data_IF_653555232458
#
_entry.id   IF_653555232458
#
_cell.length_a   1.000
_cell.length_b   1.000
_cell.length_c   1.000
_cell.angle_alpha   90.00
_cell.angle_beta   90.00
_cell.angle_gamma   90.00
#
_symmetry.space_group_name_H-M   'P 1'
#
loop_
_entity.id
_entity.type
_entity.pdbx_description
1 polymer ?
#
# COMPACT_ATOMS: atom_id res chain seq x y z
N UNK A 1 -13.88 -16.12 -10.78
CA UNK A 1 -14.39 -17.61 -10.42
C UNK A 1 -15.04 -18.18 -9.36
N UNK A 2 -14.60 -17.13 -8.11
CA UNK A 2 -14.91 -16.94 -6.83
C UNK A 2 -16.13 -15.78 -7.18
N UNK A 3 -16.33 -14.98 -7.17
CA UNK A 3 -16.72 -14.24 -6.69
C UNK A 3 -18.02 -13.76 -8.54
N UNK A 4 -19.09 -13.51 -8.93
CA UNK A 4 -19.80 -13.37 -10.28
C UNK A 4 -19.53 -12.20 -10.79
N UNK A 5 -19.90 -11.52 -8.92
CA UNK A 5 -19.97 -9.96 -9.46
C UNK A 5 -18.49 -9.18 -9.80
N UNK A 6 -17.70 -9.91 -9.36
CA UNK A 6 -16.07 -9.01 -9.95
C UNK A 6 -16.09 -9.75 -11.32
N UNK A 7 -15.55 -9.11 -12.45
CA UNK A 7 -15.63 -8.90 -13.79
C UNK A 7 -14.37 -8.04 -14.03
N UNK A 8 -13.75 -8.75 -14.82
CA UNK A 8 -12.56 -7.90 -15.64
C UNK A 8 -12.19 -7.40 -16.87
N UNK A 9 -12.15 -6.27 -17.49
CA UNK A 9 -12.32 -6.32 -18.99
C UNK A 9 -11.06 -5.48 -19.19
N UNK A 10 -10.24 -6.29 -20.19
CA UNK A 10 -9.58 -5.65 -21.19
C UNK A 10 -9.71 -4.81 -22.25
N UNK A 11 -9.09 -3.42 -22.35
CA UNK A 11 -9.86 -2.36 -23.45
C UNK A 11 -8.72 -1.85 -24.26
N UNK A 12 -8.78 -1.04 -25.31
CA UNK A 12 -7.99 -0.49 -25.94
C UNK A 12 -7.31 0.59 -25.26
N UNK A 13 -7.57 1.00 -23.97
CA UNK A 13 -7.69 2.45 -23.31
C UNK A 13 -6.71 1.75 -21.30
N UNK A 14 -6.88 0.52 -21.26
CA UNK A 14 -6.18 0.03 -20.03
C UNK A 14 -7.10 -1.20 -19.56
N UNK A 15 -7.19 -1.68 -18.51
CA UNK A 15 -7.82 -2.45 -17.50
C UNK A 15 -9.17 -1.84 -16.84
N UNK A 16 -10.54 -2.81 -16.87
CA UNK A 16 -11.10 -2.46 -16.22
C UNK A 16 -11.77 -3.20 -15.36
N UNK A 17 -12.62 -3.64 -14.16
CA UNK A 17 -12.72 -4.08 -12.80
C UNK A 17 -14.77 -3.31 -12.85
N UNK A 18 -15.58 -4.60 -12.44
CA UNK A 18 -16.78 -4.62 -12.40
C UNK A 18 -17.12 -5.35 -10.99
N UNK A 19 -17.38 -4.67 -9.96
CA UNK A 19 -17.47 -5.02 -8.64
C UNK A 19 -19.27 -5.09 -8.53
N UNK A 20 -20.16 -5.38 -9.63
CA UNK A 20 -21.82 -5.43 -10.01
C UNK A 20 -22.34 -6.12 -10.75
N UNK A 21 -21.38 -7.18 -11.01
CA UNK A 21 -21.65 -7.90 -12.24
C UNK A 21 -21.73 -7.32 -13.95
N UNK A 22 -20.67 -6.26 -13.99
CA UNK A 22 -20.85 -5.62 -15.08
C UNK A 22 -21.54 -4.16 -15.55
N UNK A 23 -22.34 -3.79 -14.05
CA UNK A 23 -23.38 -2.91 -14.38
C UNK A 23 -22.63 -1.49 -14.05
N UNK A 24 -21.63 -1.34 -13.96
CA UNK A 24 -20.83 -0.48 -13.59
C UNK A 24 -19.30 -0.96 -13.74
N UNK A 25 -18.25 0.04 -14.51
CA UNK A 25 -17.04 -0.33 -14.42
C UNK A 25 -15.93 1.01 -14.08
N UNK A 26 -15.29 -0.06 -13.46
CA UNK A 26 -13.81 1.13 -12.34
C UNK A 26 -12.54 0.61 -13.27
N UNK A 27 -12.05 2.00 -14.02
CA UNK A 27 -10.69 1.80 -14.53
C UNK A 27 -9.59 1.24 -13.49
N UNK A 28 -8.64 0.09 -13.51
CA UNK A 28 -8.08 -0.09 -13.14
C UNK A 28 -6.52 0.67 -13.10
N UNK A 29 -6.15 1.68 -12.15
CA UNK A 29 -5.14 2.72 -12.00
C UNK A 29 -4.25 2.06 -11.17
N UNK A 30 -3.32 3.42 -10.97
CA UNK A 30 -2.44 2.83 -10.30
C UNK A 30 -1.24 1.82 -10.71
N UNK A 31 -0.58 2.18 -11.99
CA UNK A 31 0.33 1.62 -12.44
C UNK A 31 0.35 0.93 -14.13
N UNK A 32 -1.11 0.34 -14.39
CA UNK A 32 -1.34 0.12 -15.20
C UNK A 32 -1.17 1.06 -16.80
N UNK A 33 -1.18 1.09 -17.50
CA UNK A 33 -0.28 2.07 -18.50
C UNK A 33 -2.05 1.92 -19.42
N UNK A 34 -2.26 3.16 -19.92
CA UNK A 34 -3.05 3.26 -20.90
C UNK A 34 -3.37 2.95 -22.39
N UNK A 35 -2.72 1.58 -22.71
CA UNK A 35 -2.67 0.76 -23.57
C UNK A 35 -3.29 -0.21 -24.11
N UNK A 36 -3.50 -1.24 -25.29
CA UNK A 36 -4.52 -2.24 -25.15
C UNK A 36 -4.14 -3.63 -24.37
N UNK A 37 -5.42 -3.77 -23.85
CA UNK A 37 -5.07 -5.25 -23.33
C UNK A 37 -5.93 -6.11 -24.22
N UNK A 38 -5.22 -7.12 -24.79
CA UNK A 38 -5.42 -8.31 -25.84
C UNK A 38 -6.32 -9.35 -25.26
N UNK A 39 -5.43 -9.96 -23.87
CA UNK A 39 -6.22 -11.26 -23.19
C UNK A 39 -5.99 -11.02 -21.73
N UNK A 40 -6.71 -11.73 -20.74
CA UNK A 40 -6.60 -11.44 -19.54
C UNK A 40 -7.13 -12.66 -18.93
N UNK A 41 -6.22 -13.32 -17.88
CA UNK A 41 -6.13 -14.55 -17.58
C UNK A 41 -5.85 -14.28 -16.09
N UNK A 42 -6.46 -15.24 -15.36
CA UNK A 42 -6.51 -15.49 -13.76
C UNK A 42 -5.82 -16.48 -13.38
N UNK A 43 -4.48 -16.50 -12.74
CA UNK A 43 -3.84 -17.56 -12.04
C UNK A 43 -4.08 -17.64 -11.05
N UNK A 44 -4.88 -18.93 -10.85
CA UNK A 44 -5.93 -19.28 -10.07
C UNK A 44 -4.96 -19.76 -8.58
N UNK A 45 -3.84 -20.46 -8.37
CA UNK A 45 -3.13 -20.43 -7.53
C UNK A 45 -2.39 -18.96 -6.06
N UNK A 46 -2.36 -18.40 -6.96
CA UNK A 46 -1.80 -17.28 -6.16
C UNK A 46 -2.61 -15.92 -6.43
N UNK A 47 -3.60 -16.21 -7.31
CA UNK A 47 -4.64 -15.11 -7.31
C UNK A 47 -4.29 -13.95 -8.16
N UNK A 48 -3.56 -14.14 -8.80
CA UNK A 48 -3.31 -12.69 -9.54
C UNK A 48 -3.70 -12.49 -11.11
N UNK A 49 -4.19 -11.56 -11.42
CA UNK A 49 -4.23 -11.19 -12.60
C UNK A 49 -3.45 -10.80 -13.32
N UNK A 50 -3.06 -11.60 -14.67
CA UNK A 50 -2.68 -11.08 -15.87
C UNK A 50 -2.67 -10.81 -16.87
N UNK A 51 -2.37 -9.53 -17.26
CA UNK A 51 -2.98 -8.75 -18.21
C UNK A 51 -1.94 -9.04 -19.61
N UNK A 52 -2.01 -9.62 -21.03
CA UNK A 52 -1.05 -9.25 -22.34
C UNK A 52 -1.61 -8.07 -22.91
N UNK A 53 -0.58 -7.31 -22.91
CA UNK A 53 -0.46 -6.19 -23.90
C UNK A 53 -0.31 -6.03 -25.45
N UNK A 54 -0.81 -5.14 -26.21
CA UNK A 54 0.06 -4.72 -27.82
C UNK A 54 0.90 -4.25 -27.46
N UNK A 55 2.19 -4.73 -27.94
CA UNK A 55 3.72 -4.32 -27.43
C UNK A 55 4.27 -4.29 -26.85
N UNK A 56 3.62 -4.08 -25.28
CA UNK A 56 4.54 -3.75 -23.80
C UNK A 56 4.70 -5.58 -22.87
N UNK A 57 4.19 -6.32 -23.73
CA UNK A 57 4.38 -7.78 -22.64
C UNK A 57 3.03 -7.56 -22.19
N UNK A 58 3.72 -8.20 -20.29
CA UNK A 58 2.74 -8.62 -19.68
C UNK A 58 2.79 -7.78 -18.20
N UNK A 59 1.06 -7.62 -17.69
CA UNK A 59 1.25 -6.33 -16.60
C UNK A 59 0.48 -8.07 -15.56
N UNK A 60 0.69 -7.70 -14.78
CA UNK A 60 0.68 -8.54 -13.14
C UNK A 60 0.16 -8.05 -12.55
N UNK A 61 -0.94 -7.64 -11.88
CA UNK A 61 -1.73 -7.28 -10.45
C UNK A 61 -1.62 -8.36 -9.58
N UNK A 62 -0.44 -8.78 -8.86
CA UNK A 62 -0.54 -10.11 -7.70
C UNK A 62 -1.39 -9.57 -6.98
N UNK A 63 -2.16 -10.72 -6.31
CA UNK A 63 -2.92 -10.95 -5.14
C UNK A 63 -4.49 -9.88 -5.20
N UNK A 64 -5.33 -10.38 -6.06
CA UNK A 64 -6.54 -9.42 -6.54
C UNK A 64 -7.42 -9.92 -5.40
N UNK A 65 -6.96 -10.52 -4.23
CA UNK A 65 -8.31 -11.36 -3.67
C UNK A 65 -8.87 -10.46 -2.82
N UNK A 66 -8.08 -8.75 -2.25
CA UNK A 66 -9.15 -7.95 -1.77
C UNK A 66 -10.19 -7.29 -2.33
N UNK A 67 -10.42 -7.30 -3.92
CA UNK A 67 -11.48 -6.50 -4.37
C UNK A 67 -12.59 -7.57 -4.73
N UNK A 68 -12.11 -9.06 -4.04
CA UNK A 68 -13.79 -10.25 -4.26
C UNK A 68 -14.36 -9.69 -2.92
N UNK A 69 -14.14 -8.68 -2.14
CA UNK A 69 -14.92 -8.37 -0.70
C UNK A 69 -15.49 -6.88 -1.09
N UNK A 70 -14.99 -5.99 -2.27
CA UNK A 70 -15.43 -4.62 -2.43
C UNK A 70 -16.90 -4.26 -2.66
N UNK A 71 -17.37 -3.85 -2.04
CA UNK A 71 -18.99 -3.60 -2.66
C UNK A 71 -18.61 -2.26 -2.36
N UNK A 72 -20.16 -1.27 -2.98
CA UNK A 72 -20.22 -0.31 -2.83
C UNK A 72 -20.80 0.58 -1.01
N UNK A 73 -21.23 -0.69 -0.01
CA UNK A 73 -21.42 -0.47 1.35
C UNK A 73 -20.28 -0.24 1.96
N UNK A 74 -19.42 -1.19 1.26
CA UNK A 74 -18.04 -1.60 2.20
C UNK A 74 -17.20 -0.14 1.71
N UNK A 75 -17.47 0.76 0.78
CA UNK A 75 -16.82 1.71 0.70
C UNK A 75 -17.32 3.21 0.85
N UNK A 76 -18.54 3.06 1.55
CA UNK A 76 -18.88 3.99 2.56
C UNK A 76 -18.55 3.75 4.02
N UNK A 77 -17.46 3.26 4.21
CA UNK A 77 -17.01 3.17 5.56
C UNK A 77 -15.14 3.85 5.38
N UNK A 78 -15.15 4.61 6.43
CA UNK A 78 -13.90 5.48 6.28
C UNK A 78 -12.50 4.65 5.89
N UNK A 79 -12.81 3.22 7.12
CA UNK A 79 -11.55 2.73 6.38
C UNK A 79 -11.65 1.41 6.88
N UNK A 80 -11.24 0.20 6.20
CA UNK A 80 -11.48 -1.01 6.28
C UNK A 80 -9.69 -1.88 6.08
N UNK A 81 -9.65 -2.77 6.65
CA UNK A 81 -8.29 -3.52 6.41
C UNK A 81 -8.89 -5.15 5.84
N UNK A 82 -8.31 -5.38 4.65
CA UNK A 82 -8.68 -6.63 4.26
C UNK A 82 -8.23 -7.81 4.77
N UNK A 83 -8.73 -9.04 4.55
CA UNK A 83 -7.99 -9.95 5.25
C UNK A 83 -7.05 -10.30 4.54
N UNK A 84 -5.93 -10.88 4.92
CA UNK A 84 -4.66 -11.45 4.91
C UNK A 84 -4.80 -12.54 4.44
N UNK A 85 -3.77 -13.06 3.52
CA UNK A 85 -3.15 -14.19 3.16
C UNK A 85 -1.94 -14.77 3.93
N UNK A 86 -2.25 -16.38 3.78
CA UNK A 86 -1.17 -16.52 4.50
C UNK A 86 0.19 -16.13 3.75
N UNK A 87 1.24 -15.80 4.64
CA UNK A 87 2.90 -15.58 4.15
C UNK A 87 3.61 -16.92 3.61
N UNK A 88 4.44 -16.84 3.32
CA UNK A 88 5.04 -18.30 2.97
C UNK A 88 6.17 -17.29 3.54
N UNK A 89 7.33 -18.06 4.34
CA UNK A 89 8.45 -17.41 3.57
C UNK A 89 9.36 -18.76 2.94
N UNK A 90 10.74 -18.02 2.03
CA UNK A 90 11.59 -18.45 1.52
C UNK A 90 12.39 -17.68 1.21
N UNK A 91 13.96 -18.26 0.63
CA UNK A 91 14.41 -17.87 0.57
C UNK A 91 14.90 -17.21 -1.01
N UNK A 92 14.77 -15.59 -1.38
CA UNK A 92 14.86 -15.09 -2.80
C UNK A 92 16.23 -15.75 -2.96
N UNK A 93 15.61 -15.95 -4.51
CA UNK A 93 17.42 -16.20 -4.94
C UNK A 93 17.64 -14.89 -5.73
N UNK A 94 18.86 -14.38 -5.65
CA UNK A 94 19.52 -13.76 -6.25
C UNK A 94 20.39 -13.87 -7.63
N UNK A 95 20.17 -13.61 -9.05
CA UNK A 95 20.55 -13.85 -10.41
C UNK A 95 22.57 -14.19 -9.55
N UNK A 96 23.44 -14.82 -10.28
CA UNK A 96 25.03 -15.04 -9.86
C UNK A 96 25.71 -13.70 -10.43
N UNK A 97 26.20 -13.34 -9.44
CA UNK A 97 27.07 -12.10 -9.46
C UNK A 97 26.51 -10.74 -9.06
N UNK A 98 25.08 -10.90 -8.50
CA UNK A 98 24.44 -9.90 -7.82
C UNK A 98 24.43 -9.41 -6.55
N UNK A 99 25.53 -8.64 -6.04
CA UNK A 99 25.31 -7.95 -4.76
C UNK A 99 23.70 -7.11 -4.48
N UNK A 100 23.30 -6.33 -5.18
CA UNK A 100 22.11 -5.52 -5.20
C UNK A 100 21.05 -5.79 -5.90
N UNK A 101 19.84 -5.36 -5.33
CA UNK A 101 18.59 -5.82 -5.88
C UNK A 101 18.48 -5.08 -6.94
N UNK A 102 17.41 -5.87 -7.96
CA UNK A 102 17.68 -4.83 -9.29
C UNK A 102 18.33 -5.30 -10.69
N UNK A 103 19.63 -6.02 -9.95
CA UNK A 103 20.98 -6.43 -10.68
C UNK A 103 20.57 -7.64 -11.77
N UNK A 104 20.22 -7.29 -12.97
CA UNK A 104 20.20 -8.04 -14.50
C UNK A 104 21.36 -9.16 -14.70
N UNK A 105 22.30 -9.51 -14.02
CA UNK A 105 23.63 -10.23 -14.12
C UNK A 105 24.52 -10.13 -15.36
N UNK A 106 24.21 -11.24 -15.97
CA UNK A 106 24.61 -11.12 -17.28
C UNK A 106 23.99 -11.22 -18.58
N UNK A 107 22.39 -10.86 -18.23
CA UNK A 107 21.66 -10.42 -19.17
C UNK A 107 21.78 -9.27 -19.94
N UNK A 108 22.59 -8.46 -19.25
CA UNK A 108 22.79 -7.31 -19.97
C UNK A 108 21.66 -6.30 -19.76
N UNK A 109 22.27 -4.58 -20.00
CA UNK A 109 21.34 -3.65 -19.58
C UNK A 109 19.71 -3.47 -20.56
N UNK A 110 19.58 -3.91 -21.74
CA UNK A 110 18.75 -4.26 -22.40
C UNK A 110 17.39 -5.47 -22.14
N UNK A 111 18.10 -6.08 -21.38
CA UNK A 111 16.88 -6.93 -20.24
C UNK A 111 15.74 -6.49 -19.80
N UNK A 112 14.63 -6.17 -19.78
CA UNK A 112 13.89 -5.94 -18.97
C UNK A 112 13.23 -7.55 -17.80
N UNK A 113 13.55 -6.38 -16.45
CA UNK A 113 12.98 -7.47 -15.68
C UNK A 113 11.97 -6.23 -14.64
N UNK A 114 10.72 -7.08 -14.35
CA UNK A 114 10.35 -6.29 -13.03
C UNK A 114 10.40 -7.02 -12.04
N UNK A 115 10.28 -6.10 -10.71
CA UNK A 115 10.54 -6.65 -9.90
C UNK A 115 9.24 -7.75 -8.85
N UNK A 116 9.82 -8.46 -8.33
CA UNK A 116 8.98 -9.09 -7.50
C UNK A 116 8.47 -8.80 -6.74
N UNK A 117 6.99 -9.28 -5.98
CA UNK A 117 6.62 -9.03 -5.35
C UNK A 117 6.99 -9.00 -3.51
N UNK A 118 6.71 -7.88 -2.90
CA UNK A 118 7.44 -7.62 -1.35
C UNK A 118 7.26 -8.98 -1.01
N UNK A 119 8.56 -9.22 -0.44
CA UNK A 119 8.72 -10.55 0.35
C UNK A 119 7.66 -10.10 2.22
N UNK A 120 6.92 -11.67 2.14
CA UNK A 120 6.40 -11.78 3.47
C UNK A 120 4.80 -11.49 3.71
N UNK A 121 4.42 -10.93 4.39
CA UNK A 121 2.86 -10.39 4.86
C UNK A 121 2.04 -9.35 4.00
N UNK A 122 1.15 -9.40 3.14
CA UNK A 122 1.03 -7.99 2.27
C UNK A 122 -0.08 -7.90 2.99
N UNK A 123 -0.45 -6.51 3.30
CA UNK A 123 -1.71 -5.92 3.89
C UNK A 123 -2.03 -5.11 3.38
N UNK A 124 -3.67 -5.02 3.07
CA UNK A 124 -4.17 -4.25 2.08
C UNK A 124 -5.14 -3.49 2.80
N UNK A 125 -5.26 -2.32 2.89
CA UNK A 125 -5.93 -1.60 3.10
C UNK A 125 -7.13 -0.58 2.08
N UNK A 126 -8.08 0.34 2.85
CA UNK A 126 -8.51 0.97 2.42
C UNK A 126 -8.94 2.45 3.27
N UNK A 127 -8.82 3.70 2.20
CA UNK A 127 -9.63 4.88 3.59
C UNK A 127 -9.92 5.88 2.00
N UNK A 128 -11.33 6.61 2.65
CA UNK A 128 -12.20 6.85 1.92
C UNK A 128 -11.60 8.15 1.80
N UNK A 129 -10.87 8.57 2.70
CA UNK A 129 -10.57 10.25 2.69
C UNK A 129 -8.93 10.15 2.90
N UNK A 130 -8.02 10.90 2.46
CA UNK A 130 -7.16 11.22 3.10
C UNK A 130 -7.01 12.26 4.66
N UNK A 131 -5.83 11.36 5.36
CA UNK A 131 -5.68 11.77 6.66
C UNK A 131 -4.96 12.97 6.70
N UNK A 132 -5.17 14.04 6.91
CA UNK A 132 -4.48 15.70 6.59
C UNK A 132 -4.28 16.12 8.26
N UNK A 133 -3.04 17.08 8.30
CA UNK A 133 -2.56 17.42 9.09
C UNK A 133 -3.70 18.25 9.63
N UNK A 134 -3.49 19.73 10.99
CA UNK A 134 -4.52 20.76 11.30
C UNK A 134 -4.11 21.41 10.02
N UNK A 135 -2.74 21.78 9.37
CA UNK A 135 -2.46 22.97 8.40
C UNK A 135 -3.36 22.73 7.12
N UNK A 136 -2.73 21.23 6.94
CA UNK A 136 -3.32 20.65 5.30
C UNK A 136 -4.81 20.98 5.30
N UNK A 137 -5.48 20.78 6.53
CA UNK A 137 -6.89 21.00 6.47
C UNK A 137 -7.61 22.29 6.63
N UNK A 138 -6.52 23.33 6.97
CA UNK A 138 -6.66 24.76 7.26
C UNK A 138 -6.23 25.42 5.39
N UNK A 139 -5.76 24.96 4.94
CA UNK A 139 -5.40 25.23 3.50
C UNK A 139 -7.14 24.89 2.46
N UNK A 140 -6.97 23.54 3.19
CA UNK A 140 -8.48 23.57 2.14
C UNK A 140 -9.57 23.82 2.54
N UNK A 141 -10.00 24.33 3.68
CA UNK A 141 -10.80 25.56 3.89
C UNK A 141 -10.64 26.87 3.45
N UNK A 142 -9.64 27.16 3.52
CA UNK A 142 -8.75 28.38 2.92
C UNK A 142 -9.17 28.68 1.24
N UNK A 143 -8.79 27.45 0.43
CA UNK A 143 -8.84 27.50 -0.66
C UNK A 143 -9.90 28.13 -1.45
N UNK A 144 -11.17 27.66 -1.31
CA UNK A 144 -12.40 28.26 -2.02
C UNK A 144 -12.26 29.45 -1.89
N UNK A 145 -12.26 30.14 -0.51
CA UNK A 145 -12.45 31.75 -0.18
C UNK A 145 -11.36 32.27 -1.24
N UNK A 146 -10.08 31.91 -1.35
CA UNK A 146 -9.00 32.32 -2.05
C UNK A 146 -9.53 32.29 -3.55
N UNK A 147 -9.87 31.21 -4.10
CA UNK A 147 -10.49 31.20 -5.20
C UNK A 147 -11.73 32.28 -5.98
N UNK A 148 -12.40 32.54 -4.84
CA UNK A 148 -13.33 33.39 -4.81
C UNK A 148 -12.91 35.31 -4.57
N UNK A 149 -11.51 35.39 -4.60
CA UNK A 149 -11.31 36.53 -4.14
C UNK A 149 -11.47 37.28 -2.85
N UNK A 150 -12.15 36.23 -1.99
CA UNK A 150 -12.31 36.51 -0.81
C UNK A 150 -11.18 36.54 0.19
N UNK A 151 -11.13 37.40 1.50
CA UNK A 151 -10.29 37.44 2.31
C UNK A 151 -9.93 36.14 3.24
N UNK A 152 -8.65 35.25 3.57
CA UNK A 152 -9.25 34.61 4.25
C UNK A 152 -8.72 34.72 6.06
N UNK A 153 -9.35 34.28 6.21
CA UNK A 153 -9.37 34.44 8.09
C UNK A 153 -8.31 34.37 8.96
N UNK A 154 -7.57 35.21 9.85
CA UNK A 154 -6.11 35.45 9.86
C UNK A 154 -6.09 34.08 11.10
N UNK A 155 -5.62 32.47 10.93
CA UNK A 155 -6.29 31.65 12.15
C UNK A 155 -5.64 31.85 13.73
N UNK A 156 -4.84 32.73 14.02
CA UNK A 156 -3.91 33.32 15.30
C UNK A 156 -2.89 32.56 14.94
N UNK A 157 -2.33 33.29 16.62
CA UNK A 157 -0.93 32.81 16.66
C UNK A 157 -0.59 31.17 17.40
N UNK A 158 -1.78 31.16 18.41
CA UNK A 158 -1.94 30.10 19.12
C UNK A 158 -2.60 28.71 18.81
N UNK A 159 -2.83 28.78 17.60
CA UNK A 159 -3.24 27.85 16.15
C UNK A 159 -2.30 27.64 15.18
N UNK A 160 -1.33 28.77 14.88
CA UNK A 160 -0.13 28.25 14.34
C UNK A 160 1.04 27.65 14.65
N UNK A 161 1.35 27.86 16.42
CA UNK A 161 1.93 27.10 17.19
C UNK A 161 1.35 25.89 17.30
N UNK A 162 0.28 25.40 17.58
CA UNK A 162 -0.25 24.09 16.90
C UNK A 162 -0.03 22.70 15.79
N UNK A 163 -0.39 23.80 14.71
CA UNK A 163 0.22 23.62 13.59
C UNK A 163 1.57 22.79 12.85
N UNK A 164 2.24 24.47 13.95
CA UNK A 164 3.80 23.64 13.88
C UNK A 164 4.37 22.42 14.45
N UNK A 165 3.76 22.46 15.58
CA UNK A 165 4.08 21.01 16.57
C UNK A 165 3.38 19.59 16.47
N UNK A 166 2.43 19.91 15.57
CA UNK A 166 1.81 18.53 14.82
C UNK A 166 2.80 17.70 14.46
N UNK A 167 2.72 16.64 15.15
CA UNK A 167 3.66 14.95 14.47
C UNK A 167 2.28 15.07 12.83
N UNK A 168 3.42 14.54 12.21
CA UNK A 168 2.90 13.87 10.33
C UNK A 168 2.07 12.74 10.98
N UNK A 169 0.64 12.89 10.83
CA UNK A 169 -0.46 12.08 10.84
C UNK A 169 -0.04 10.42 9.75
N UNK A 170 0.12 9.04 10.47
CA UNK A 170 0.28 8.16 10.00
C UNK A 170 -0.31 6.80 10.49
N UNK A 171 -0.63 5.89 8.67
CA UNK A 171 -1.44 4.43 9.28
C UNK A 171 -0.48 3.95 9.74
N UNK A 172 -1.10 3.00 10.81
CA UNK A 172 0.22 1.94 11.38
C UNK A 172 -0.46 0.92 11.77
N UNK A 173 0.38 -0.13 11.03
CA UNK A 173 -0.32 -1.27 11.45
C UNK A 173 0.54 -2.28 11.92
N UNK A 174 -0.33 -2.12 13.16
CA UNK A 174 0.44 -3.12 14.62
C UNK A 174 0.18 -4.97 14.24
N UNK A 175 1.62 -5.40 14.07
CA UNK A 175 1.25 -6.65 13.83
C UNK A 175 1.39 -7.47 15.38
N UNK A 176 0.77 -8.09 15.94
CA UNK A 176 0.72 -9.57 16.90
C UNK A 176 1.26 -10.62 16.99
N UNK A 177 1.62 -11.15 18.07
CA UNK A 177 1.77 -12.67 17.93
C UNK A 177 0.49 -13.50 18.70
N UNK A 178 0.26 -14.80 18.53
CA UNK A 178 -0.64 -15.37 19.60
C UNK A 178 -0.82 -14.91 21.15
N UNK A 179 0.16 -14.51 21.36
CA UNK A 179 0.39 -13.79 22.87
C UNK A 179 -0.36 -12.39 23.27
N UNK A 180 -0.25 -11.83 22.04
CA UNK A 180 -1.16 -10.56 22.04
C UNK A 180 0.24 -9.74 22.08
N UNK A 181 1.18 -10.13 22.06
CA UNK A 181 2.55 -8.99 22.41
C UNK A 181 2.74 -8.42 20.71
N UNK A 182 3.18 -7.26 20.75
CA UNK A 182 3.63 -6.18 19.84
C UNK A 182 4.97 -6.89 19.10
N UNK A 183 4.66 -7.46 17.86
CA UNK A 183 5.90 -8.00 17.13
C UNK A 183 6.38 -6.96 16.59
N UNK A 184 5.66 -6.02 15.69
CA UNK A 184 6.13 -4.84 14.42
C UNK A 184 4.97 -3.68 14.62
N UNK A 185 5.35 -2.75 14.28
CA UNK A 185 4.74 -1.25 13.91
C UNK A 185 4.69 -1.09 12.16
N UNK A 186 4.41 -1.21 11.35
CA UNK A 186 4.76 -0.89 10.02
C UNK A 186 3.54 0.66 9.84
N UNK A 187 4.40 1.70 9.15
CA UNK A 187 3.42 2.44 8.71
C UNK A 187 3.33 2.59 7.11
N UNK A 188 2.10 3.19 6.91
CA UNK A 188 1.50 2.91 5.44
C UNK A 188 0.96 4.57 5.15
N UNK A 189 0.84 4.44 4.11
CA UNK A 189 0.56 5.71 2.85
C UNK A 189 -1.31 6.18 3.82
N UNK A 190 -1.49 7.54 4.11
CA UNK A 190 -1.85 8.31 4.64
C UNK A 190 -3.20 9.12 3.48
N UNK A 191 -2.87 8.58 2.09
CA UNK A 191 -3.80 9.13 0.86
C UNK A 191 -4.91 8.36 0.36
N UNK A 192 -6.02 9.31 0.24
CA UNK A 192 -7.59 8.19 0.03
C UNK A 192 -7.36 7.44 -0.77
N UNK A 193 -7.96 5.99 -0.95
CA UNK A 193 -7.64 4.68 -1.76
C UNK A 193 -7.08 3.48 -1.05
N UNK A 194 -6.85 2.65 -2.27
CA UNK A 194 -6.15 1.54 -2.00
C UNK A 194 -4.63 1.76 -1.44
N UNK A 195 -4.15 0.95 -0.37
CA UNK A 195 -2.94 0.96 -0.23
C UNK A 195 -2.34 -0.50 -0.23
N UNK A 196 -1.20 -0.46 -0.11
CA UNK A 196 -0.17 -2.30 0.04
C UNK A 196 0.53 -1.75 0.89
N UNK A 197 0.72 -2.25 1.61
CA UNK A 197 2.13 -2.49 2.21
C UNK A 197 2.14 -4.13 3.21
N UNK A 198 3.82 -4.13 3.10
CA UNK A 198 4.58 -5.60 3.32
C UNK A 198 4.81 -5.60 4.61
N UNK A 199 5.09 -6.37 5.82
CA UNK A 199 5.85 -7.33 6.91
C UNK A 199 6.81 -7.98 6.37
N UNK A 200 7.55 -7.66 6.30
CA UNK A 200 8.95 -8.65 6.25
C UNK A 200 9.27 -10.29 6.59
N UNK A 201 8.01 -10.31 7.76
CA UNK A 201 8.15 -11.43 8.82
C UNK A 201 9.43 -11.02 9.28
N UNK A 202 9.77 -10.08 9.91
CA UNK A 202 11.07 -9.94 11.02
C UNK A 202 10.60 -8.99 12.02
N UNK A 203 11.17 -9.38 13.34
CA UNK A 203 11.65 -8.08 14.27
C UNK A 203 11.75 -6.89 13.96
N UNK A 204 11.66 -5.77 14.67
CA UNK A 204 12.80 -4.77 14.61
C UNK A 204 13.99 -4.61 15.02
N UNK A 205 14.99 -4.46 14.20
CA UNK A 205 16.60 -4.26 14.04
C UNK A 205 16.62 -3.61 15.68
N UNK A 206 17.35 -4.51 16.49
CA UNK A 206 18.16 -4.34 17.61
C UNK A 206 18.90 -3.18 17.37
N UNK A 207 19.14 -2.06 16.88
CA UNK A 207 19.89 -1.01 16.35
C UNK A 207 19.35 -0.40 17.86
N UNK A 208 20.11 0.89 17.94
CA UNK A 208 20.05 2.02 19.19
C UNK A 208 19.17 3.33 17.46
N UNK A 209 18.13 3.59 18.10
CA UNK A 209 17.77 5.18 16.92
C UNK A 209 19.01 6.14 16.80
N UNK A 210 19.23 6.07 15.34
CA UNK A 210 20.14 6.77 14.66
C UNK A 210 19.59 7.76 14.03
N UNK A 211 19.49 9.23 14.49
CA UNK A 211 18.98 10.54 13.83
C UNK A 211 19.84 9.94 12.20
N UNK A 212 18.48 10.59 11.27
CA UNK A 212 18.53 10.18 9.87
C UNK A 212 19.92 11.83 9.22
N UNK A 213 20.09 12.20 9.79
CA UNK A 213 20.80 13.30 9.62
C UNK A 213 22.60 12.58 9.83
N UNK A 214 22.61 11.27 10.66
CA UNK A 214 23.80 11.04 11.02
C UNK A 214 24.14 9.11 10.72
N UNK A 215 22.75 8.81 9.50
CA UNK A 215 22.60 7.59 9.25
C UNK A 215 23.85 7.43 7.76
N UNK A 216 24.85 7.32 8.42
CA UNK A 216 25.88 6.55 7.42
C UNK A 216 25.23 5.64 6.29
N UNK A 217 25.37 6.00 5.18
CA UNK A 217 24.99 4.70 3.86
C UNK A 217 25.58 3.69 4.42
N UNK A 218 25.32 2.79 5.12
CA UNK A 218 25.34 1.25 5.33
C UNK A 218 25.14 0.70 3.87
N UNK A 219 26.08 -0.39 3.35
CA UNK A 219 25.82 -1.16 1.82
C UNK A 219 24.43 -2.49 2.57
N UNK A 220 24.09 -2.57 3.74
CA UNK A 220 22.81 -2.93 4.36
C UNK A 220 22.19 -2.63 5.56
N UNK A 221 21.05 -2.11 5.78
CA UNK A 221 20.58 -1.80 7.03
C UNK A 221 20.51 -3.11 7.95
N UNK A 222 20.66 -2.43 8.83
CA UNK A 222 20.96 -4.24 9.63
C UNK A 222 19.13 -4.35 9.87
N UNK A 223 18.76 -5.34 9.68
CA UNK A 223 17.41 -6.28 9.70
C UNK A 223 17.25 -7.07 11.04
N UNK A 224 15.98 -7.15 11.50
CA UNK A 224 15.97 -7.85 13.09
C UNK A 224 15.61 -9.63 12.47
N UNK A 225 15.55 -10.37 13.40
CA UNK A 225 15.49 -12.10 13.35
C UNK A 225 13.94 -11.94 12.80
N UNK A 226 13.89 -13.32 12.10
CA UNK A 226 12.75 -13.32 11.58
C UNK A 226 11.82 -14.11 12.32
N UNK A 227 10.44 -13.53 11.98
CA UNK A 227 9.18 -14.32 13.15
C UNK A 227 9.21 -15.48 12.56
N UNK A 228 9.25 -16.40 14.17
CA UNK A 228 8.68 -17.96 14.29
C UNK A 228 7.43 -18.19 13.32
N UNK A 229 7.65 -19.12 12.77
CA UNK A 229 6.37 -19.41 12.12
C UNK A 229 4.73 -19.61 13.24
N UNK A 230 4.02 -19.23 12.57
CA UNK A 230 2.57 -18.85 13.29
C UNK A 230 1.47 -17.73 12.66
N UNK A 231 0.84 -18.38 13.72
CA UNK A 231 -0.87 -17.30 13.26
C UNK A 231 -0.06 -15.93 14.41
N UNK A 232 -0.75 -14.81 13.85
CA UNK A 232 -0.37 -13.40 13.64
C UNK A 232 -1.71 -12.89 13.52
N UNK A 233 -1.64 -11.95 14.59
CA UNK A 233 -2.93 -10.65 13.80
C UNK A 233 -2.38 -9.52 13.69
N UNK A 234 -3.14 -8.62 12.72
CA UNK A 234 -3.20 -7.46 11.91
C UNK A 234 -3.61 -6.42 12.74
N UNK A 235 -3.67 -5.35 13.29
CA UNK A 235 -4.33 -4.14 13.68
C UNK A 235 -4.31 -2.80 12.92
N UNK A 236 -5.25 -2.30 12.45
CA UNK A 236 -5.12 -0.89 11.44
C UNK A 236 -4.96 0.16 12.67
N UNK A 237 -4.31 0.89 12.97
CA UNK A 237 -4.71 1.96 13.72
C UNK A 237 -4.14 3.41 12.55
N UNK A 238 -4.73 4.48 13.23
CA UNK A 238 -3.84 5.47 12.97
C UNK A 238 -3.42 6.56 14.06
N UNK A 239 -1.89 7.61 13.93
CA UNK A 239 -1.85 7.97 14.58
C UNK A 239 -2.01 9.85 14.48
N UNK A 240 -2.30 10.03 14.98
CA UNK A 240 -2.67 11.57 15.27
C UNK A 240 -2.21 12.35 16.51
N UNK A 241 -1.28 13.08 16.59
CA UNK A 241 -0.81 13.97 17.27
C UNK A 241 0.06 12.68 18.88
N UNK A 242 0.82 12.12 18.07
CA UNK A 242 1.68 10.96 18.86
C UNK A 242 0.61 9.65 19.23
N UNK A 243 -0.62 9.78 19.46
CA UNK A 243 -1.62 9.12 19.76
C UNK A 243 -2.05 7.81 18.45
N UNK A 244 -2.06 6.59 18.84
CA UNK A 244 -2.59 5.73 17.93
C UNK A 244 -4.01 5.19 18.58
N UNK A 245 -4.69 5.69 17.30
CA UNK A 245 -6.46 5.08 17.81
C UNK A 245 -6.70 3.81 16.52
N UNK A 246 -7.48 3.04 17.31
CA UNK A 246 -7.63 1.70 16.58
C UNK A 246 -8.62 1.82 15.64
N UNK A 247 -8.34 1.69 14.16
CA UNK A 247 -9.45 1.87 13.24
C UNK A 247 -10.20 0.56 12.62
N UNK A 248 -11.58 0.14 12.51
CA UNK A 248 -12.24 -0.90 12.53
C UNK A 248 -12.38 -1.32 10.65
#
# INVERSE_FOLDING_TARGET
HVNSNLLFLGTEFGVFFSISGGNTWIKLSGGTPNIPFRDLAIQKRENDLVGATFGRGFYVLDDYTPLRQVTAKLLENETVLFPVRDARWYVPKRPLGCDKSGCKSSQGAAYFQAPNPPFGATFTYYLADQIRTRHEQRLKREKPLQEAGEDTPYPGWAELITEGLEDDPAIVLTVKNASDEIIRHIEGPVTAGFHRVAWDLRYPAPNPWVPKAKRQQSRSDPVGVLAEPGTYTVHLNRRIDGKLQELN
#
